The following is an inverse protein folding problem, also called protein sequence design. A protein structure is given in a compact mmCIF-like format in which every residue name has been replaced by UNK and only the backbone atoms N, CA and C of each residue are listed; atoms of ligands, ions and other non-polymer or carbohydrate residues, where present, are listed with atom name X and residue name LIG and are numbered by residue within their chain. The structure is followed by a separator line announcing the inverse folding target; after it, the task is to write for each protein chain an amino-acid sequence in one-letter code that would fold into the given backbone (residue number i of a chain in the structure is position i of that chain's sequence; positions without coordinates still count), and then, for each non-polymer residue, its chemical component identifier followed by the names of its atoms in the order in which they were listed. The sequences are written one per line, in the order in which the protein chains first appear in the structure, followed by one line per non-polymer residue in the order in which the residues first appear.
data_IF_097950459109
#
_entry.id   IF_097950459109
#
_cell.length_a   1.000
_cell.length_b   1.000
_cell.length_c   1.000
_cell.angle_alpha   90.00
_cell.angle_beta   90.00
_cell.angle_gamma   90.00
#
_symmetry.space_group_name_H-M   'P 1'
#
loop_
_entity.id
_entity.type
_entity.pdbx_description
1 polymer ?
#
# COMPACT_ATOMS: atom_id res chain seq x y z
N UNK A 1 24.68 -15.89 15.25
CA UNK A 1 24.48 -15.81 16.45
C UNK A 1 23.15 -14.38 16.73
N UNK A 2 22.52 -14.15 15.23
CA UNK A 2 21.40 -13.69 15.04
C UNK A 2 20.04 -13.94 15.40
N UNK A 3 19.86 -15.18 14.62
CA UNK A 3 18.34 -16.27 15.53
C UNK A 3 18.77 -16.50 17.01
N UNK A 4 19.71 -16.26 17.75
CA UNK A 4 19.67 -16.64 19.26
C UNK A 4 18.96 -14.93 19.79
N UNK A 5 19.48 -13.95 19.21
CA UNK A 5 19.23 -12.38 19.92
C UNK A 5 17.65 -12.42 18.83
N UNK A 6 17.16 -12.49 18.00
CA UNK A 6 15.96 -12.73 17.32
C UNK A 6 15.51 -13.49 18.35
N UNK A 7 15.39 -14.76 18.52
CA UNK A 7 14.73 -15.34 19.70
C UNK A 7 14.41 -14.34 21.21
N UNK A 8 15.67 -14.09 21.89
CA UNK A 8 15.76 -13.51 23.04
C UNK A 8 14.40 -12.22 23.16
N UNK A 9 14.62 -11.75 22.14
CA UNK A 9 13.55 -10.41 21.64
C UNK A 9 12.25 -10.89 21.09
N UNK A 10 11.69 -11.85 20.96
CA UNK A 10 10.66 -12.67 20.62
C UNK A 10 10.51 -13.20 22.17
N UNK A 11 11.13 -14.06 22.91
CA UNK A 11 10.22 -14.24 24.34
C UNK A 11 10.13 -13.07 25.03
N UNK A 12 10.78 -11.79 25.05
CA UNK A 12 10.60 -10.37 25.87
C UNK A 12 9.27 -9.95 25.66
N UNK A 13 9.22 -10.03 23.94
CA UNK A 13 8.15 -9.53 23.07
C UNK A 13 6.78 -10.26 23.64
N UNK A 14 7.01 -11.11 23.54
CA UNK A 14 5.39 -12.45 24.04
C UNK A 14 5.25 -12.29 25.55
N UNK A 15 6.21 -12.11 26.63
CA UNK A 15 5.88 -11.83 28.25
C UNK A 15 5.50 -10.51 28.68
N UNK A 16 6.13 -9.51 27.24
CA UNK A 16 5.12 -8.23 27.99
C UNK A 16 3.68 -7.83 27.19
N UNK A 17 3.90 -8.70 25.98
CA UNK A 17 2.35 -8.76 24.97
C UNK A 17 1.67 -9.51 26.32
N UNK A 18 1.99 -10.81 27.03
CA UNK A 18 1.03 -11.62 27.79
C UNK A 18 0.43 -10.43 29.25
N UNK A 19 1.80 -9.60 29.51
CA UNK A 19 1.85 -8.47 30.49
C UNK A 19 0.29 -8.19 30.35
N UNK A 20 0.09 -6.97 29.03
CA UNK A 20 -0.67 -6.34 28.45
C UNK A 20 -1.98 -6.90 28.89
N UNK A 21 -1.93 -8.51 28.09
CA UNK A 21 -3.17 -8.76 27.94
C UNK A 21 -3.98 -9.11 29.53
N UNK A 22 -2.68 -9.27 30.22
CA UNK A 22 -3.38 -9.61 32.00
C UNK A 22 -3.75 -8.27 31.68
N UNK A 23 -3.59 -7.55 32.43
CA UNK A 23 -3.49 -5.88 32.74
C UNK A 23 -4.91 -5.37 32.13
N UNK A 24 -4.91 -5.66 30.59
CA UNK A 24 -6.38 -5.67 29.95
C UNK A 24 -7.53 -6.13 30.36
N UNK A 25 -7.49 -7.63 31.06
CA UNK A 25 -7.89 -8.32 31.45
C UNK A 25 -8.92 -7.61 32.57
N UNK A 26 -8.17 -7.10 33.71
CA UNK A 26 -8.64 -6.21 35.13
C UNK A 26 -8.96 -5.14 34.91
N UNK A 27 -8.88 -4.05 33.61
CA UNK A 27 -9.07 -3.12 33.10
C UNK A 27 -10.18 -2.98 32.78
N UNK A 28 -10.59 -4.06 32.14
CA UNK A 28 -11.99 -4.25 31.55
C UNK A 28 -12.74 -4.66 32.32
N UNK A 29 -12.30 -5.27 33.58
CA UNK A 29 -13.33 -5.38 35.04
C UNK A 29 -13.51 -4.36 35.60
N UNK A 30 -12.63 -3.80 35.64
CA UNK A 30 -12.93 -2.16 36.67
C UNK A 30 -13.66 -1.48 35.76
N UNK A 31 -13.97 -0.75 34.47
CA UNK A 31 -13.96 -0.07 33.55
C UNK A 31 -15.80 -0.84 33.66
N UNK A 32 -15.86 -1.93 33.23
CA UNK A 32 -17.22 -2.39 33.19
C UNK A 32 -18.20 -2.10 34.67
N UNK A 33 -17.69 -2.74 35.83
CA UNK A 33 -18.43 -2.46 37.04
C UNK A 33 -17.95 -0.84 37.68
N UNK A 34 -17.46 -0.22 37.53
CA UNK A 34 -17.16 1.15 37.95
C UNK A 34 -18.46 2.37 37.47
N UNK A 35 -18.62 1.77 36.01
CA UNK A 35 -19.74 2.94 35.05
C UNK A 35 -20.82 2.36 34.99
N UNK A 36 -21.07 0.87 34.85
CA UNK A 36 -22.65 0.67 34.42
C UNK A 36 -23.05 -0.46 35.83
N UNK A 37 -24.30 -0.33 36.07
CA UNK A 37 -24.93 -1.17 37.20
C UNK A 37 -25.15 -2.51 36.43
N UNK A 38 -24.57 -3.35 37.50
CA UNK A 38 -24.69 -4.84 36.71
C UNK A 38 -26.04 -5.72 37.55
N UNK A 39 -27.02 -5.55 36.92
CA UNK A 39 -28.55 -6.43 37.31
C UNK A 39 -28.40 -7.75 37.58
N UNK A 40 -27.05 -8.58 37.41
CA UNK A 40 -27.14 -9.89 38.17
C UNK A 40 -26.04 -9.77 39.32
N UNK A 41 -25.61 -8.83 39.99
CA UNK A 41 -24.37 -9.02 40.66
C UNK A 41 -22.94 -8.75 40.12
N UNK A 42 -22.16 -8.03 40.92
CA UNK A 42 -20.47 -8.01 40.69
C UNK A 42 -19.79 -9.52 40.75
N UNK A 43 -19.07 -10.02 40.03
CA UNK A 43 -18.60 -11.53 39.65
C UNK A 43 -16.93 -11.18 40.94
N UNK A 44 -16.87 -11.71 41.82
CA UNK A 44 -15.88 -11.54 42.85
C UNK A 44 -14.60 -11.84 41.79
N UNK A 45 -13.84 -11.05 42.62
CA UNK A 45 -12.25 -10.67 42.14
C UNK A 45 -11.91 -12.17 41.86
N UNK A 46 -11.71 -13.10 42.74
CA UNK A 46 -10.82 -14.23 42.85
C UNK A 46 -11.59 -14.91 41.88
N UNK A 47 -13.02 -15.21 41.28
CA UNK A 47 -13.29 -16.18 39.93
C UNK A 47 -12.61 -15.29 38.81
N UNK A 48 -12.66 -13.84 38.77
CA UNK A 48 -11.81 -13.46 37.57
C UNK A 48 -10.67 -13.28 37.53
N UNK A 49 -10.00 -13.67 38.63
CA UNK A 49 -8.34 -14.20 38.58
C UNK A 49 -8.35 -15.53 38.25
N UNK A 50 -8.88 -15.89 38.89
CA UNK A 50 -9.08 -18.08 38.56
C UNK A 50 -9.13 -18.36 36.68
N UNK A 51 -9.64 -17.53 35.98
CA UNK A 51 -10.16 -17.06 34.71
C UNK A 51 -8.55 -17.01 34.41
N UNK A 52 -7.53 -15.72 34.96
CA UNK A 52 -6.43 -15.43 34.00
C UNK A 52 -5.38 -16.50 33.66
N UNK A 53 -5.18 -17.79 33.84
CA UNK A 53 -4.40 -18.78 33.14
C UNK A 53 -4.82 -18.85 31.79
N UNK A 54 -6.01 -19.23 31.93
CA UNK A 54 -6.80 -19.77 30.75
C UNK A 54 -6.28 -18.44 29.97
N UNK A 55 -6.95 -17.55 29.98
CA UNK A 55 -6.87 -16.58 29.31
C UNK A 55 -5.73 -16.23 28.55
N UNK A 56 -4.46 -16.20 29.59
CA UNK A 56 -2.98 -15.95 29.29
C UNK A 56 -2.52 -17.19 28.19
N UNK A 57 -3.09 -18.20 28.76
CA UNK A 57 -2.63 -19.59 27.40
C UNK A 57 -3.41 -19.44 26.69
N UNK A 58 -4.59 -18.73 26.32
CA UNK A 58 -5.32 -18.71 24.65
C UNK A 58 -4.79 -17.59 23.85
N UNK A 59 -4.34 -16.93 24.86
CA UNK A 59 -3.44 -15.09 24.50
C UNK A 59 -2.00 -16.12 23.78
N UNK A 60 -1.59 -16.85 24.10
CA UNK A 60 -0.06 -17.42 23.52
C UNK A 60 -0.48 -18.36 22.44
N UNK A 61 -1.48 -18.68 22.50
CA UNK A 61 -2.11 -19.69 21.31
C UNK A 61 -2.12 -19.13 20.34
N UNK A 62 -3.13 -17.58 20.61
CA UNK A 62 -3.53 -16.79 19.24
C UNK A 62 -2.39 -16.42 18.60
N UNK A 63 -1.32 -15.46 19.46
CA UNK A 63 -0.48 -14.69 19.51
C UNK A 63 0.62 -15.30 18.49
N UNK A 64 1.35 -17.12 19.05
CA UNK A 64 1.88 -17.53 18.48
C UNK A 64 1.35 -18.02 16.68
N UNK A 65 -0.19 -18.31 16.87
CA UNK A 65 -0.76 -19.00 15.29
C UNK A 65 -0.86 -17.67 14.20
N UNK A 66 -1.19 -16.44 14.85
CA UNK A 66 -1.17 -15.34 14.02
C UNK A 66 0.07 -14.50 13.11
N UNK A 67 1.00 -15.74 13.48
CA UNK A 67 2.84 -15.00 13.37
C UNK A 67 3.16 -13.38 14.23
N UNK A 68 2.67 -13.49 14.95
CA UNK A 68 2.81 -12.15 15.54
C UNK A 68 4.32 -11.95 16.06
N UNK A 69 5.27 -12.64 16.24
CA UNK A 69 6.22 -12.43 16.25
C UNK A 69 7.41 -13.00 15.32
N UNK A 70 6.92 -12.93 13.89
CA UNK A 70 7.78 -12.74 13.13
C UNK A 70 8.66 -11.41 13.35
N UNK A 71 9.66 -11.15 13.69
CA UNK A 71 10.46 -10.07 13.13
C UNK A 71 10.51 -9.17 12.15
N UNK A 72 10.29 -9.13 11.39
CA UNK A 72 10.09 -8.21 10.05
C UNK A 72 10.53 -7.00 10.68
N UNK A 73 11.60 -6.57 10.24
CA UNK A 73 12.38 -5.24 10.68
C UNK A 73 11.48 -4.18 9.94
N UNK A 74 10.82 -4.40 9.01
CA UNK A 74 10.06 -3.12 7.94
C UNK A 74 8.94 -3.62 7.99
N UNK A 75 7.82 -3.98 8.61
CA UNK A 75 6.60 -3.18 8.98
C UNK A 75 6.00 -1.88 8.71
N UNK A 76 5.01 -1.95 7.83
CA UNK A 76 4.38 -0.83 7.89
C UNK A 76 3.08 -0.47 9.06
N UNK A 77 2.61 0.48 9.86
CA UNK A 77 1.63 0.59 10.84
C UNK A 77 0.43 -0.21 10.18
N UNK A 78 0.26 0.36 9.46
CA UNK A 78 -1.59 -0.81 8.67
C UNK A 78 -0.91 -2.45 8.65
N UNK A 79 0.00 -2.33 8.65
CA UNK A 79 -0.12 -4.20 8.57
C UNK A 79 0.29 -4.66 10.05
N UNK A 80 0.28 -3.64 11.12
CA UNK A 80 0.86 -4.39 12.58
C UNK A 80 -0.35 -3.87 12.96
N UNK A 81 -1.35 -3.01 12.82
CA UNK A 81 -2.48 -2.84 13.27
C UNK A 81 -3.44 -4.15 12.71
N UNK A 82 -3.39 -4.14 11.82
CA UNK A 82 -4.42 -5.70 10.84
C UNK A 82 -3.66 -6.55 11.24
N UNK A 83 -2.29 -7.04 11.78
CA UNK A 83 -2.06 -8.38 13.13
C UNK A 83 -2.84 -8.24 14.00
N UNK A 84 -2.38 -7.18 15.35
CA UNK A 84 -3.16 -7.11 16.08
C UNK A 84 -4.52 -7.58 16.30
N UNK A 85 -5.80 -6.69 15.32
CA UNK A 85 -6.69 -7.15 15.27
C UNK A 85 -7.11 -8.10 15.00
N UNK A 86 -6.38 -8.75 14.02
CA UNK A 86 -6.44 -10.14 13.73
C UNK A 86 -6.21 -11.66 15.19
N UNK A 87 -5.35 -10.80 16.17
CA UNK A 87 -4.86 -12.25 16.85
C UNK A 87 -5.97 -11.42 18.39
N UNK A 88 -6.42 -10.54 18.52
CA UNK A 88 -7.05 -9.84 19.24
C UNK A 88 -8.48 -10.40 19.04
N UNK A 89 -8.79 -10.63 17.83
CA UNK A 89 -10.05 -11.37 17.18
C UNK A 89 -10.08 -12.40 17.44
N UNK A 90 -8.87 -12.90 17.02
CA UNK A 90 -9.11 -14.81 17.41
C UNK A 90 -9.25 -15.19 18.78
N UNK A 91 -8.68 -13.88 19.67
CA UNK A 91 -8.51 -14.47 21.22
C UNK A 91 -9.45 -13.85 21.76
N UNK A 92 -10.74 -13.07 21.33
CA UNK A 92 -11.63 -12.38 21.49
C UNK A 92 -12.76 -14.35 21.42
N UNK A 93 -13.01 -14.94 20.01
CA UNK A 93 -13.18 -16.01 19.65
C UNK A 93 -13.27 -17.44 20.61
N UNK A 94 -12.19 -17.35 20.65
CA UNK A 94 -11.47 -18.63 22.28
C UNK A 94 -11.86 -18.37 23.11
N UNK A 95 -11.76 -16.84 23.96
CA UNK A 95 -12.54 -16.63 25.11
C UNK A 95 -14.27 -16.94 25.12
N UNK A 96 -15.01 -16.42 24.66
CA UNK A 96 -16.61 -16.83 24.12
C UNK A 96 -16.51 -18.20 23.46
N UNK A 97 -15.71 -19.21 23.14
CA UNK A 97 -15.79 -20.22 23.13
C UNK A 97 -15.61 -21.34 24.18
N UNK A 98 -14.45 -20.89 24.76
CA UNK A 98 -14.20 -21.16 26.23
C UNK A 98 -15.46 -20.97 27.58
N UNK A 99 -15.67 -19.91 27.83
CA UNK A 99 -17.25 -19.64 28.57
C UNK A 99 -18.38 -20.31 28.56
N UNK A 100 -18.76 -20.49 27.13
CA UNK A 100 -19.50 -21.26 26.67
C UNK A 100 -19.42 -22.56 27.15
N UNK A 101 -18.17 -23.33 27.01
CA UNK A 101 -17.87 -24.94 27.11
C UNK A 101 -18.19 -24.52 28.80
N UNK A 102 -17.91 -23.53 29.47
CA UNK A 102 -17.54 -23.83 31.26
C UNK A 102 -18.80 -22.86 31.56
N UNK A 103 -19.76 -22.82 31.09
CA UNK A 103 -21.27 -22.42 31.49
C UNK A 103 -21.16 -21.98 33.11
N UNK A 104 -20.61 -22.16 33.75
CA UNK A 104 -20.54 -21.57 35.28
C UNK A 104 -20.17 -20.13 35.86
N UNK A 105 -19.61 -19.49 34.90
CA UNK A 105 -19.43 -18.13 35.13
C UNK A 105 -19.94 -16.98 34.50
N UNK A 106 -20.96 -16.29 34.89
CA UNK A 106 -21.66 -15.32 34.21
C UNK A 106 -20.21 -13.89 34.11
N UNK A 107 -20.45 -13.84 32.40
CA UNK A 107 -19.64 -12.42 32.01
C UNK A 107 -20.65 -11.44 31.59
N UNK A 108 -20.71 -10.26 31.62
CA UNK A 108 -21.45 -9.50 30.79
C UNK A 108 -20.63 -9.68 28.90
N UNK A 109 -21.52 -9.61 28.23
CA UNK A 109 -21.32 -9.42 26.95
C UNK A 109 -20.10 -7.80 26.67
N UNK A 110 -20.59 -7.10 27.40
CA UNK A 110 -20.07 -5.46 27.63
C UNK A 110 -18.25 -5.97 28.38
N UNK A 111 -18.21 -6.42 29.06
CA UNK A 111 -16.92 -7.03 29.38
C UNK A 111 -16.07 -7.53 28.48
N UNK A 112 -16.34 -8.30 28.02
CA UNK A 112 -15.89 -8.75 26.67
C UNK A 112 -15.45 -8.01 25.64
N UNK A 113 -16.56 -7.03 24.98
CA UNK A 113 -16.41 -5.80 24.20
C UNK A 113 -15.44 -4.77 24.35
N UNK A 114 -15.58 -4.65 25.78
CA UNK A 114 -14.28 -3.70 26.31
C UNK A 114 -13.25 -4.10 26.66
N UNK A 115 -12.93 -5.79 27.01
CA UNK A 115 -11.67 -6.31 26.87
C UNK A 115 -11.02 -6.50 25.53
N UNK A 116 -11.81 -6.55 24.72
CA UNK A 116 -11.45 -6.57 23.54
C UNK A 116 -10.42 -5.05 22.62
N UNK A 117 -11.37 -3.95 23.07
CA UNK A 117 -11.09 -2.75 22.72
C UNK A 117 -9.96 -2.33 23.41
N UNK A 118 -9.87 -2.41 24.77
CA UNK A 118 -9.09 -2.09 25.49
C UNK A 118 -7.63 -2.83 25.54
N UNK A 119 -8.01 -4.43 24.91
CA UNK A 119 -6.72 -5.14 24.45
C UNK A 119 -5.75 -4.64 23.59
N UNK A 120 -6.76 -4.40 22.41
CA UNK A 120 -5.92 -4.06 21.08
C UNK A 120 -5.74 -2.81 20.96
N UNK A 121 -6.25 -1.67 21.68
CA UNK A 121 -5.51 -0.36 22.11
C UNK A 121 -4.12 -0.60 22.90
N UNK A 122 -4.00 -1.20 23.80
CA UNK A 122 -3.24 -1.21 25.13
C UNK A 122 -2.03 -1.70 24.23
N UNK A 123 -2.01 -3.16 23.37
CA UNK A 123 -1.34 -3.95 22.62
C UNK A 123 -0.71 -3.12 21.58
N UNK A 124 -1.53 -2.26 20.90
CA UNK A 124 -0.87 -0.93 20.12
C UNK A 124 -0.39 0.11 20.23
N UNK A 125 -0.58 0.53 21.44
CA UNK A 125 0.15 1.47 22.38
C UNK A 125 1.40 1.14 22.59
N UNK A 126 1.55 0.11 23.53
CA UNK A 126 2.80 -1.08 24.00
C UNK A 126 3.68 -1.12 22.56
N UNK A 127 3.20 -1.75 21.64
CA UNK A 127 4.33 -1.75 20.46
C UNK A 127 4.75 -0.87 19.71
N UNK A 128 4.01 0.62 19.70
CA UNK A 128 4.72 1.77 19.26
C UNK A 128 5.82 2.40 20.43
N UNK A 129 5.29 2.19 21.34
CA UNK A 129 6.93 2.37 22.67
C UNK A 129 8.00 1.74 22.46
N UNK A 130 7.20 0.30 22.48
CA UNK A 130 8.39 -0.33 22.29
C UNK A 130 8.88 0.00 21.15
N UNK A 131 8.43 -0.23 20.17
CA UNK A 131 9.37 -0.17 18.80
C UNK A 131 10.19 1.36 18.23
N UNK A 132 9.43 2.14 19.49
CA UNK A 132 10.04 3.25 18.85
C UNK A 132 10.97 3.53 20.09
N UNK A 133 11.37 3.08 20.90
CA UNK A 133 12.30 3.00 22.01
C UNK A 133 13.39 2.04 21.49
N UNK A 134 12.78 1.10 20.94
CA UNK A 134 14.02 0.02 20.14
C UNK A 134 14.34 1.03 19.35
N UNK A 135 13.84 1.65 18.69
CA UNK A 135 14.57 2.68 17.54
C UNK A 135 15.40 3.80 17.72
N UNK A 136 15.34 4.25 19.30
CA UNK A 136 16.35 5.07 20.02
C UNK A 136 17.10 4.41 20.18
N UNK A 137 16.78 3.48 20.95
CA UNK A 137 18.15 2.62 21.25
C UNK A 137 19.22 2.29 20.10
N UNK A 138 18.74 1.84 19.02
CA UNK A 138 19.50 1.53 18.02
C UNK A 138 20.24 2.88 17.38
N UNK A 139 19.27 4.13 17.19
CA UNK A 139 19.84 5.23 17.28
C UNK A 139 21.14 6.09 17.78
N UNK A 140 21.48 5.24 19.12
CA UNK A 140 22.39 5.57 20.44
C UNK A 140 23.53 4.51 19.90
N UNK A 141 23.22 3.53 18.77
CA UNK A 141 24.61 2.70 19.01
C UNK A 141 24.19 1.23 19.43
N UNK A 142 22.95 0.92 20.28
CA UNK A 142 22.96 -0.33 20.79
C UNK A 142 22.41 -1.64 19.81
N UNK A 143 23.06 -2.48 19.87
CA UNK A 143 22.67 -3.77 18.61
C UNK A 143 22.39 -3.43 17.21
N UNK A 144 23.11 -2.51 16.99
CA UNK A 144 23.89 -2.20 15.69
C UNK A 144 24.12 -3.60 14.95
N UNK A 145 23.37 -4.18 13.64
CA UNK A 145 24.46 -5.18 13.05
C UNK A 145 25.53 -4.18 11.77
N UNK A 146 26.38 -4.51 11.83
CA UNK A 146 27.36 -4.33 10.96
C UNK A 146 27.63 -4.85 8.97
N UNK A 147 27.14 -4.47 8.35
CA UNK A 147 27.00 -4.44 6.75
C UNK A 147 28.07 -4.07 5.81
N UNK A 148 27.89 -4.71 5.28
CA UNK A 148 29.25 -4.34 3.81
C UNK A 148 28.41 -4.76 2.51
N UNK A 149 28.80 -4.07 1.32
CA UNK A 149 27.93 -3.74 -0.20
C UNK A 149 29.26 -4.84 -0.89
N UNK A 150 28.56 -5.63 -1.81
CA UNK A 150 29.42 -6.29 -2.55
C UNK A 150 29.22 -5.32 -4.05
N UNK A 151 29.92 -4.42 -4.67
CA UNK A 151 30.06 -4.34 -5.86
C UNK A 151 29.96 -2.28 -5.51
N UNK A 152 30.39 -1.36 -6.78
CA UNK A 152 30.44 -0.15 -6.65
C UNK A 152 29.15 0.41 -7.36
N UNK A 153 28.96 -0.31 -8.24
CA UNK A 153 27.54 0.46 -9.33
C UNK A 153 26.53 1.23 -8.49
N UNK A 154 25.61 1.22 -9.64
CA UNK A 154 24.25 2.24 -9.45
C UNK A 154 23.71 1.52 -8.13
N UNK A 155 23.61 0.03 -8.44
CA UNK A 155 22.42 -0.70 -7.61
C UNK A 155 23.52 -0.29 -6.35
N UNK A 156 24.37 -0.70 -5.71
CA UNK A 156 25.25 -0.76 -4.51
C UNK A 156 24.83 0.65 -3.88
N UNK A 157 25.17 1.81 -4.76
CA UNK A 157 24.75 3.52 -4.62
C UNK A 157 23.38 3.65 -3.99
N UNK A 158 22.08 3.10 -4.89
CA UNK A 158 21.19 3.05 -4.08
C UNK A 158 21.11 2.35 -2.70
N UNK A 159 21.63 1.50 -2.70
CA UNK A 159 21.76 0.21 -1.14
C UNK A 159 22.09 1.12 -0.22
N UNK A 160 23.10 1.45 -0.37
CA UNK A 160 23.66 2.54 0.77
C UNK A 160 23.05 3.56 1.53
N UNK A 161 22.62 4.25 -0.19
CA UNK A 161 21.52 5.89 0.30
C UNK A 161 20.05 5.22 0.87
N UNK A 162 19.65 3.90 0.80
CA UNK A 162 18.47 3.74 1.33
C UNK A 162 19.08 2.81 3.12
N UNK A 163 19.97 2.41 2.89
CA UNK A 163 20.29 2.04 4.14
C UNK A 163 20.69 3.40 5.23
N UNK A 164 21.09 4.12 4.86
CA UNK A 164 21.58 5.22 5.48
C UNK A 164 20.15 6.32 5.77
N UNK A 165 19.14 6.44 4.43
CA UNK A 165 17.97 7.02 5.11
C UNK A 165 17.17 6.28 5.97
N UNK A 166 17.33 4.88 6.07
CA UNK A 166 16.62 4.39 7.11
C UNK A 166 17.26 3.77 8.16
N UNK A 167 17.55 4.41 8.97
CA UNK A 167 18.51 4.61 10.34
C UNK A 167 17.93 3.27 11.40
N UNK A 168 16.51 3.16 11.27
CA UNK A 168 15.56 2.45 11.96
C UNK A 168 15.99 0.80 11.57
N UNK A 169 16.41 0.41 11.10
CA UNK A 169 16.88 -0.63 10.47
C UNK A 169 17.77 -1.05 11.13
N UNK A 170 19.09 -0.16 12.12
CA UNK A 170 20.27 -0.28 12.97
C UNK A 170 21.36 -0.93 12.18
N UNK A 171 21.48 -0.88 10.79
CA UNK A 171 22.63 -1.26 9.39
C UNK A 171 23.49 -0.54 9.56
N UNK A 172 24.50 -0.13 10.28
CA UNK A 172 25.43 0.13 10.05
C UNK A 172 26.57 -0.08 9.18
N UNK A 173 26.85 0.49 7.36
CA UNK A 173 27.53 0.39 6.20
C UNK A 173 28.83 0.11 6.85
N UNK A 174 29.54 -0.13 7.21
CA UNK A 174 30.94 -0.17 7.61
C UNK A 174 31.63 0.30 5.81
N UNK A 175 31.32 -0.43 5.21
CA UNK A 175 31.85 -0.49 3.18
C UNK A 175 31.58 -0.57 2.53
N UNK A 176 32.27 -0.94 1.23
CA UNK A 176 32.03 -1.52 -0.09
C UNK A 176 33.56 -2.21 -0.67
N UNK A 177 32.93 -3.22 -1.31
CA UNK A 177 33.91 -4.63 -1.33
C UNK A 177 33.61 -4.42 -2.71
N UNK A 178 34.26 -4.63 -3.40
CA UNK A 178 34.56 -4.65 -4.88
C UNK A 178 36.12 -4.74 -5.65
N UNK A 179 35.86 -5.47 -7.06
CA UNK A 179 37.47 -6.21 -7.50
C UNK A 179 38.23 -5.08 -7.76
N UNK A 180 37.20 -4.33 -8.60
CA UNK A 180 37.84 -2.78 -8.86
C UNK A 180 37.62 -2.11 -8.18
N UNK A 181 39.04 -1.25 -7.38
CA UNK A 181 38.49 0.41 -7.05
C UNK A 181 37.69 1.33 -7.21
N UNK A 182 36.93 1.46 -7.19
CA UNK A 182 35.95 2.56 -7.55
C UNK A 182 36.14 4.05 -7.43
N UNK A 183 36.10 4.26 -8.52
CA UNK A 183 36.52 5.98 -8.67
C UNK A 183 35.56 7.07 -7.78
N UNK A 184 34.23 6.42 -8.00
CA UNK A 184 33.67 7.57 -6.98
C UNK A 184 32.88 6.46 -5.99
N UNK A 185 33.10 6.73 -5.18
CA UNK A 185 32.27 5.88 -3.55
C UNK A 185 30.86 6.48 -3.43
N UNK A 186 30.08 5.01 -3.02
CA UNK A 186 28.94 5.09 -3.12
C UNK A 186 29.12 5.90 -1.25
N UNK A 187 28.48 7.24 -1.77
CA UNK A 187 28.29 7.81 -0.44
C UNK A 187 29.87 8.34 0.08
N UNK A 188 29.69 8.58 1.69
CA UNK A 188 31.09 8.64 2.59
C UNK A 188 31.27 7.11 3.30
N UNK A 189 31.11 6.52 2.16
CA UNK A 189 31.71 4.82 3.01
C UNK A 189 33.07 4.70 2.70
N UNK A 190 33.75 4.11 3.44
CA UNK A 190 34.99 3.53 2.94
C UNK A 190 34.95 2.73 1.95
N UNK A 191 36.21 2.47 1.02
CA UNK A 191 36.31 0.83 0.42
C UNK A 191 37.34 -0.25 1.15
N UNK A 192 36.81 -1.39 1.67
CA UNK A 192 37.16 -2.32 2.56
C UNK A 192 38.16 -3.22 1.78
N UNK A 193 38.05 -3.43 0.44
CA UNK A 193 39.20 -4.25 -0.20
C UNK A 193 38.19 -4.99 -1.19
N UNK A 194 38.72 -6.35 -1.51
CA UNK A 194 38.77 -6.98 -3.00
C UNK A 194 37.85 -7.86 -2.47
N UNK A 195 37.04 -9.11 -3.55
CA UNK A 195 36.11 -10.29 -3.14
C UNK A 195 37.20 -11.07 -2.99
N UNK A 196 38.23 -11.38 -3.28
CA UNK A 196 39.35 -12.63 -2.82
C UNK A 196 39.86 -12.17 -1.10
N UNK A 197 39.76 -10.96 -0.78
CA UNK A 197 39.70 -11.01 0.90
C UNK A 197 39.08 -11.15 1.85
N UNK A 198 37.25 -11.69 1.10
CA UNK A 198 36.39 -11.16 1.61
C UNK A 198 36.34 -11.91 3.01
N UNK A 199 36.94 -13.36 2.98
CA UNK A 199 36.51 -13.67 4.69
C UNK A 199 37.10 -13.23 6.30
N UNK A 200 38.91 -12.66 4.90
CA UNK A 200 39.84 -11.65 6.36
C UNK A 200 38.81 -10.37 6.32
N UNK A 201 38.09 -9.68 5.63
CA UNK A 201 37.00 -8.29 5.85
C UNK A 201 36.44 -8.55 6.98
N UNK A 202 35.46 -9.73 6.74
CA UNK A 202 35.09 -10.34 7.43
C UNK A 202 35.04 -10.48 9.01
N UNK A 203 36.44 -11.10 9.41
CA UNK A 203 36.50 -11.46 10.49
C UNK A 203 37.12 -9.78 11.36
N UNK A 204 37.67 -9.20 10.07
CA UNK A 204 38.58 -8.03 10.42
C UNK A 204 37.15 -6.58 11.01
N UNK A 205 36.42 -6.82 10.52
CA UNK A 205 35.43 -5.48 10.94
C UNK A 205 33.70 -6.34 11.41
N UNK A 206 34.09 -7.52 11.68
CA UNK A 206 32.80 -8.25 12.58
C UNK A 206 31.37 -7.92 11.66
N UNK A 207 31.74 -8.20 10.05
CA UNK A 207 30.50 -8.26 9.70
C UNK A 207 28.98 -9.23 9.51
N UNK A 208 28.31 -8.93 10.20
CA UNK A 208 26.88 -9.08 10.13
C UNK A 208 26.25 -9.87 8.83
N UNK A 209 26.12 -8.60 8.00
CA UNK A 209 25.46 -8.93 6.85
C UNK A 209 26.40 -8.01 5.47
N UNK A 210 26.15 -8.74 4.15
CA UNK A 210 26.65 -8.59 3.37
C UNK A 210 25.67 -8.26 2.17
N UNK A 211 25.35 -6.93 1.29
CA UNK A 211 24.56 -7.19 0.42
C UNK A 211 24.99 -7.18 -0.88
N UNK A 212 24.50 -8.07 -1.70
CA UNK A 212 25.24 -8.63 -2.81
C UNK A 212 24.18 -7.64 -4.07
N UNK A 213 25.10 -6.67 -4.34
CA UNK A 213 24.23 -5.54 -5.08
C UNK A 213 25.21 -5.38 -6.80
N UNK A 214 25.53 -6.43 -7.19
CA UNK A 214 26.35 -6.84 -8.45
C UNK A 214 25.20 -7.08 -9.50
N UNK A 215 25.37 -6.98 -10.85
CA UNK A 215 24.06 -6.61 -12.01
C UNK A 215 23.85 -8.22 -11.90
N UNK A 216 23.04 -8.35 -12.95
CA UNK A 216 22.22 -10.07 -13.22
C UNK A 216 23.64 -10.77 -13.97
N UNK A 217 24.57 -10.00 -15.16
CA UNK A 217 25.38 -10.68 -15.74
C UNK A 217 26.61 -11.21 -15.18
N UNK A 218 26.66 -10.70 -13.68
CA UNK A 218 27.90 -11.50 -12.93
C UNK A 218 27.25 -12.60 -11.57
N UNK A 219 26.08 -12.82 -11.74
CA UNK A 219 25.44 -13.91 -10.93
C UNK A 219 26.10 -15.31 -11.01
N UNK A 220 27.18 -15.26 -11.90
CA UNK A 220 28.38 -16.26 -12.13
C UNK A 220 29.19 -16.78 -10.66
N UNK A 221 29.29 -15.49 -10.08
CA UNK A 221 30.59 -14.76 -9.11
C UNK A 221 29.83 -15.72 -7.90
N UNK A 222 28.23 -15.72 -7.59
CA UNK A 222 27.63 -15.89 -6.68
C UNK A 222 27.79 -17.52 -6.10
N UNK A 223 28.33 -18.63 -7.20
CA UNK A 223 28.96 -19.65 -6.28
C UNK A 223 30.16 -19.71 -5.74
N UNK A 224 31.08 -18.68 -6.64
CA UNK A 224 32.44 -18.35 -5.43
C UNK A 224 32.59 -17.57 -4.49
N UNK A 225 31.57 -17.05 -4.39
CA UNK A 225 30.92 -16.01 -2.81
C UNK A 225 30.82 -16.94 -2.22
N UNK A 226 29.61 -17.77 -2.25
CA UNK A 226 28.99 -18.36 -1.23
C UNK A 226 29.90 -19.67 -0.61
N UNK A 227 31.13 -20.19 -1.99
CA UNK A 227 31.95 -21.43 -1.29
C UNK A 227 32.40 -20.23 -0.51
N UNK A 228 33.24 -19.10 -0.86
CA UNK A 228 34.35 -18.49 0.36
C UNK A 228 33.66 -18.01 1.80
N UNK A 229 32.54 -17.85 1.61
CA UNK A 229 31.12 -17.76 2.82
C UNK A 229 31.19 -19.06 3.69
N UNK A 230 31.46 -20.58 3.28
CA UNK A 230 31.01 -21.18 3.78
C UNK A 230 31.26 -21.30 5.15
N UNK A 231 32.50 -20.84 5.64
CA UNK A 231 33.01 -21.04 7.09
C UNK A 231 33.06 -19.66 8.00
N UNK A 232 32.58 -18.96 7.75
CA UNK A 232 31.89 -17.21 7.68
C UNK A 232 30.14 -17.30 8.20
N UNK A 233 30.62 -17.13 9.29
CA UNK A 233 28.91 -17.11 9.73
C UNK A 233 28.54 -15.48 9.15
N UNK A 234 28.11 -15.25 8.39
CA UNK A 234 27.81 -13.58 7.67
C UNK A 234 26.56 -14.31 7.06
N UNK A 235 25.46 -13.28 6.57
CA UNK A 235 23.70 -13.20 6.26
C UNK A 235 24.29 -12.83 4.66
N UNK A 236 23.77 -13.40 3.70
CA UNK A 236 24.03 -13.00 2.53
C UNK A 236 22.96 -12.53 2.06
N UNK A 237 22.90 -11.52 1.52
CA UNK A 237 21.38 -10.85 1.10
C UNK A 237 21.81 -10.23 -0.35
N UNK A 238 20.64 -11.01 -1.24
CA UNK A 238 20.75 -10.42 -2.59
C UNK A 238 19.73 -9.05 -2.58
N UNK A 239 20.30 -8.14 -3.85
CA UNK A 239 19.18 -7.42 -4.09
C UNK A 239 19.38 -7.37 -5.85
N UNK A 240 17.95 -8.24 -6.02
CA UNK A 240 18.20 -7.92 -7.63
C UNK A 240 17.85 -6.77 -8.66
N UNK A 241 18.89 -6.26 -9.45
CA UNK A 241 18.99 -5.35 -10.33
C UNK A 241 18.01 -5.20 -11.79
N UNK A 242 16.55 -5.57 -11.07
CA UNK A 242 15.49 -5.44 -12.02
C UNK A 242 14.59 -4.33 -12.28
N UNK A 243 14.72 -2.67 -13.06
CA UNK A 243 14.41 -1.37 -13.07
C UNK A 243 13.54 -1.81 -14.64
N UNK A 244 13.60 -2.79 -14.92
CA UNK A 244 12.42 -3.02 -15.98
C UNK A 244 11.41 -3.73 -15.78
N UNK A 245 11.48 -4.41 -14.63
CA UNK A 245 10.67 -5.21 -13.81
C UNK A 245 9.78 -4.14 -12.85
N UNK A 246 9.70 -2.53 -12.59
CA UNK A 246 8.99 -1.99 -11.17
C UNK A 246 8.09 -1.27 -11.56
N UNK A 247 7.40 -2.50 -10.67
CA UNK A 247 5.74 -2.60 -10.63
C UNK A 247 5.23 -4.11 -10.34
N UNK A 248 6.33 -5.57 -11.01
CA UNK A 248 5.80 -6.60 -10.72
C UNK A 248 6.52 -7.19 -9.50
N UNK A 249 5.56 -7.76 -8.95
CA UNK A 249 5.66 -8.88 -7.86
C UNK A 249 6.41 -10.09 -7.45
N UNK A 250 7.59 -9.67 -7.25
CA UNK A 250 8.44 -11.30 -7.15
C UNK A 250 7.79 -11.82 -5.95
N UNK A 251 7.19 -13.54 -6.13
CA UNK A 251 7.15 -14.58 -5.32
C UNK A 251 7.85 -15.65 -5.53
N UNK A 252 8.28 -15.70 -4.72
CA UNK A 252 9.16 -17.51 -4.31
C UNK A 252 7.65 -18.29 -3.93
N UNK A 253 8.31 -19.55 -4.57
CA UNK A 253 7.39 -20.58 -4.12
C UNK A 253 8.55 -21.81 -4.24
N UNK A 254 8.31 -22.43 -3.34
CA UNK A 254 9.39 -24.24 -3.36
C UNK A 254 8.18 -24.82 -4.06
N UNK A 255 9.23 -25.78 -4.70
CA UNK A 255 8.13 -27.16 -5.04
C UNK A 255 9.45 -28.50 -5.64
N UNK A 256 9.11 -28.96 -4.44
CA UNK A 256 10.40 -30.20 -4.26
C UNK A 256 11.65 -29.63 -4.10
N UNK A 257 11.96 -28.66 -3.53
CA UNK A 257 13.48 -27.92 -3.61
C UNK A 257 13.66 -27.13 -4.91
N UNK A 258 13.09 -26.81 -5.64
CA UNK A 258 13.04 -26.25 -6.87
C UNK A 258 12.38 -25.40 -6.57
N UNK A 259 12.82 -24.07 -6.29
CA UNK A 259 12.36 -22.36 -5.93
C UNK A 259 12.23 -21.95 -7.25
N UNK A 260 10.66 -21.63 -7.47
CA UNK A 260 10.48 -20.66 -8.67
C UNK A 260 10.34 -19.69 -8.42
N UNK A 261 10.90 -18.51 -9.20
CA UNK A 261 10.28 -16.94 -9.15
C UNK A 261 9.35 -16.79 -10.00
N UNK A 262 8.12 -16.26 -9.86
CA UNK A 262 7.21 -16.19 -10.39
C UNK A 262 7.49 -14.33 -10.34
N UNK A 263 7.50 -13.68 -11.41
CA UNK A 263 6.91 -12.77 -11.61
C UNK A 263 5.79 -12.42 -12.38
N UNK A 264 5.05 -12.01 -11.80
CA UNK A 264 3.60 -11.55 -11.64
C UNK A 264 3.40 -10.34 -11.40
N UNK A 265 2.28 -9.54 -12.97
CA UNK A 265 2.14 -8.22 -12.66
C UNK A 265 0.78 -8.30 -11.20
N UNK A 266 0.85 -7.41 -10.15
CA UNK A 266 0.74 -6.96 -9.63
C UNK A 266 -0.53 -7.57 -9.47
N UNK A 267 -1.31 -8.70 -8.66
CA UNK A 267 -2.86 -9.21 -8.87
C UNK A 267 -2.95 -7.91 -7.83
N UNK A 268 -3.73 -6.94 -8.19
CA UNK A 268 -5.00 -6.20 -7.02
C UNK A 268 -5.37 -7.00 -6.42
N UNK A 269 -5.92 -6.89 -5.40
CA UNK A 269 -6.24 -8.42 -4.42
C UNK A 269 -7.60 -8.76 -4.98
N UNK A 270 -7.76 -9.52 -5.62
CA UNK A 270 -8.71 -9.61 -6.21
C UNK A 270 -10.28 -9.87 -5.54
N UNK A 271 -10.24 -9.88 -3.73
CA UNK A 271 -11.09 -9.99 -3.25
C UNK A 271 -11.33 -8.48 -2.77
N UNK A 272 -10.42 -7.49 -2.79
CA UNK A 272 -10.37 -6.00 -2.49
C UNK A 272 -10.60 -5.29 -3.57
N UNK A 273 -10.38 -5.57 -4.76
CA UNK A 273 -10.89 -5.61 -6.16
C UNK A 273 -12.77 -5.47 -6.23
N UNK A 274 -13.64 -6.72 -5.83
CA UNK A 274 -14.84 -7.03 -5.63
C UNK A 274 -15.46 -5.58 -4.47
N UNK A 275 -14.53 -5.64 -3.58
CA UNK A 275 -14.75 -4.65 -2.22
C UNK A 275 -15.20 -3.19 -3.16
N UNK A 276 -14.19 -2.98 -4.00
CA UNK A 276 -13.72 -1.53 -4.80
C UNK A 276 -15.49 -1.64 -6.07
N UNK A 277 -15.42 -2.52 -6.48
CA UNK A 277 -16.73 -2.28 -7.16
C UNK A 277 -17.88 -2.06 -6.53
N UNK A 278 -18.26 -2.95 -5.45
CA UNK A 278 -19.54 -2.64 -4.83
C UNK A 278 -19.26 -0.98 -4.25
N UNK A 279 -18.18 -0.40 -3.98
CA UNK A 279 -18.14 0.98 -2.98
C UNK A 279 -18.50 1.78 -4.49
N UNK A 280 -18.31 1.70 -5.59
CA UNK A 280 -17.97 2.68 -6.68
C UNK A 280 -19.43 2.70 -6.99
N UNK A 281 -20.64 1.49 -7.16
CA UNK A 281 -21.29 0.66 -7.53
C UNK A 281 -22.65 2.08 -6.61
N UNK A 282 -22.20 1.46 -5.45
CA UNK A 282 -22.87 2.71 -4.11
C UNK A 282 -23.09 3.72 -4.59
N UNK A 283 -22.22 4.58 -4.15
CA UNK A 283 -21.28 5.91 -4.37
C UNK A 283 -21.68 6.56 -5.55
N UNK A 284 -22.04 5.47 -6.82
CA UNK A 284 -21.88 5.99 -8.22
C UNK A 284 -23.81 6.59 -8.16
N UNK A 285 -24.41 5.57 -7.28
CA UNK A 285 -25.60 5.01 -7.45
C UNK A 285 -26.07 6.06 -6.47
N UNK A 286 -25.57 6.29 -5.32
CA UNK A 286 -25.96 7.10 -4.24
C UNK A 286 -25.91 8.93 -5.44
N UNK A 287 -25.35 9.16 -5.95
CA UNK A 287 -24.59 10.68 -6.38
C UNK A 287 -25.53 10.59 -7.67
N UNK A 288 -26.07 9.79 -8.49
CA UNK A 288 -26.87 9.95 -9.68
C UNK A 288 -28.58 10.16 -9.14
N UNK A 289 -28.57 9.52 -7.91
CA UNK A 289 -29.94 9.98 -7.22
C UNK A 289 -30.25 11.43 -6.82
N UNK A 290 -28.80 11.80 -6.05
CA UNK A 290 -28.76 13.37 -5.30
C UNK A 290 -28.92 14.03 -6.39
N UNK A 291 -27.60 13.61 -7.43
CA UNK A 291 -27.57 15.30 -8.97
C UNK A 291 -28.84 15.08 -9.63
N UNK A 292 -29.90 14.00 -9.65
CA UNK A 292 -30.67 14.21 -10.59
C UNK A 292 -31.29 15.24 -11.07
N UNK A 293 -31.59 16.22 -10.08
CA UNK A 293 -32.70 17.02 -10.68
C UNK A 293 -31.25 18.37 -11.17
N UNK A 294 -30.47 17.98 -10.59
CA UNK A 294 -29.21 18.71 -11.83
C UNK A 294 -28.70 18.68 -13.18
N UNK A 295 -28.74 17.05 -13.19
CA UNK A 295 -29.06 16.60 -14.80
C UNK A 295 -29.89 16.30 -15.17
N UNK A 296 -31.06 16.80 -14.59
CA UNK A 296 -32.00 16.99 -15.73
C UNK A 296 -32.62 18.18 -16.52
N UNK A 297 -31.88 19.38 -15.52
CA UNK A 297 -31.97 20.90 -15.82
C UNK A 297 -30.78 20.77 -16.80
N UNK A 298 -29.64 20.39 -16.56
CA UNK A 298 -28.11 20.54 -17.33
C UNK A 298 -28.70 19.96 -18.91
N UNK A 299 -29.25 19.26 -18.82
CA UNK A 299 -30.37 17.86 -20.16
C UNK A 299 -30.74 18.86 -20.91
N UNK A 300 -31.64 19.94 -20.31
CA UNK A 300 -32.70 20.57 -21.00
C UNK A 300 -32.25 21.69 -21.48
N UNK A 301 -30.53 22.25 -20.52
CA UNK A 301 -29.95 23.70 -21.35
C UNK A 301 -29.13 22.69 -22.51
N UNK A 302 -28.89 22.12 -22.49
CA UNK A 302 -27.45 21.30 -23.38
C UNK A 302 -28.71 20.91 -24.93
N UNK A 303 -30.61 20.49 -24.47
CA UNK A 303 -31.47 20.56 -25.49
C UNK A 303 -31.47 21.29 -26.22
N UNK A 304 -31.64 22.72 -25.41
CA UNK A 304 -32.36 24.11 -26.13
C UNK A 304 -31.25 25.03 -27.24
N UNK A 305 -29.83 24.22 -25.97
CA UNK A 305 -28.48 25.71 -26.71
C UNK A 305 -28.31 25.02 -27.70
N UNK A 306 -28.63 23.81 -28.70
CA UNK A 306 -28.32 23.28 -30.07
C UNK A 306 -29.04 21.61 -30.51
N UNK A 307 -29.31 21.88 -31.79
CA UNK A 307 -30.09 20.64 -31.99
C UNK A 307 -29.13 19.39 -32.30
N UNK A 308 -29.88 18.15 -31.57
CA UNK A 308 -29.34 17.12 -31.82
C UNK A 308 -29.07 16.75 -30.35
N UNK A 309 -28.58 15.03 -30.16
CA UNK A 309 -28.61 14.23 -28.74
C UNK A 309 -27.85 15.18 -27.79
N UNK A 310 -28.35 14.76 -26.43
CA UNK A 310 -27.89 15.37 -25.21
C UNK A 310 -26.74 14.96 -25.34
N UNK A 311 -26.37 13.82 -24.95
CA UNK A 311 -25.16 12.99 -24.58
C UNK A 311 -24.32 12.88 -26.03
N UNK A 312 -23.03 13.24 -25.72
CA UNK A 312 -21.96 12.87 -26.47
C UNK A 312 -21.39 11.50 -25.92
N UNK A 313 -20.89 10.58 -26.94
CA UNK A 313 -20.04 9.11 -26.51
C UNK A 313 -19.08 9.59 -27.44
N UNK A 314 -18.19 8.78 -26.46
CA UNK A 314 -16.74 8.91 -27.35
C UNK A 314 -15.97 7.61 -26.41
N UNK A 315 -15.57 7.09 -27.85
CA UNK A 315 -15.04 5.59 -27.31
C UNK A 315 -13.23 5.70 -26.83
N UNK A 316 -13.16 5.19 -25.81
CA UNK A 316 -12.16 5.13 -24.91
C UNK A 316 -11.33 3.94 -24.63
N UNK A 317 -10.14 3.94 -23.88
CA UNK A 317 -9.70 2.66 -23.40
C UNK A 317 -9.89 2.36 -22.37
N UNK A 318 -10.40 1.44 -21.47
CA UNK A 318 -9.82 1.24 -19.96
C UNK A 318 -9.58 -0.14 -19.86
N UNK A 319 -9.49 -1.36 -18.94
CA UNK A 319 -9.19 -1.99 -17.86
C UNK A 319 -8.68 -3.27 -19.22
N UNK A 320 -7.80 -3.80 -19.11
CA UNK A 320 -7.30 -4.74 -19.79
C UNK A 320 -7.11 -4.19 -21.75
N UNK A 321 -7.38 -3.30 -21.78
CA UNK A 321 -6.99 -3.00 -23.59
C UNK A 321 -8.18 -2.91 -23.92
N UNK A 322 -9.45 -2.93 -23.22
CA UNK A 322 -10.69 -3.31 -23.65
C UNK A 322 -11.34 -1.54 -23.79
N UNK A 323 -11.98 -1.61 -25.34
CA UNK A 323 -12.80 -0.01 -25.33
C UNK A 323 -14.04 0.22 -24.88
N UNK A 324 -14.63 1.11 -24.63
CA UNK A 324 -15.90 1.67 -23.95
C UNK A 324 -16.18 3.19 -24.26
N UNK A 325 -17.75 3.35 -24.30
CA UNK A 325 -18.14 4.94 -24.78
C UNK A 325 -18.26 5.58 -23.91
N UNK A 326 -17.55 6.25 -23.57
CA UNK A 326 -17.63 7.19 -22.51
C UNK A 326 -18.59 8.09 -22.45
N UNK A 327 -19.43 8.17 -21.56
CA UNK A 327 -20.57 9.58 -21.69
C UNK A 327 -20.19 10.88 -21.28
N UNK A 328 -20.71 12.18 -21.85
CA UNK A 328 -20.28 13.05 -21.72
C UNK A 328 -21.68 13.76 -21.74
N UNK A 329 -22.25 15.18 -21.26
CA UNK A 329 -22.93 15.78 -22.03
C UNK A 329 -22.69 16.74 -22.88
N UNK A 330 -23.03 16.69 -24.05
CA UNK A 330 -22.94 17.79 -25.42
C UNK A 330 -22.08 18.92 -25.36
N UNK A 331 -21.36 19.22 -25.29
CA UNK A 331 -20.48 21.01 -25.31
C UNK A 331 -20.16 21.16 -26.71
N UNK A 332 -20.32 20.77 -27.28
CA UNK A 332 -19.89 20.90 -28.82
C UNK A 332 -20.95 21.21 -29.91
N UNK A 333 -21.09 21.34 -30.98
CA UNK A 333 -21.93 21.59 -32.02
C UNK A 333 -21.43 20.09 -32.92
N UNK A 334 -22.80 19.67 -33.06
CA UNK A 334 -22.65 18.05 -33.71
C UNK A 334 -21.73 17.63 -34.97
N UNK A 335 -21.26 18.63 -35.97
CA UNK A 335 -20.33 18.70 -36.61
C UNK A 335 -18.90 18.96 -36.26
N UNK A 336 -18.79 19.36 -35.21
CA UNK A 336 -17.07 20.00 -34.53
C UNK A 336 -16.10 19.03 -35.08
N UNK A 337 -16.14 17.48 -35.12
CA UNK A 337 -14.96 16.24 -35.47
C UNK A 337 -14.92 16.88 -37.05
N UNK A 338 -16.06 16.69 -37.49
CA UNK A 338 -16.47 16.81 -39.23
C UNK A 338 -15.18 16.66 -40.00
N UNK A 339 -14.49 18.22 -39.98
CA UNK A 339 -13.23 18.68 -40.44
C UNK A 339 -12.02 18.42 -40.17
N UNK A 340 -11.58 17.89 -39.13
CA UNK A 340 -10.68 17.99 -38.13
C UNK A 340 -9.95 16.68 -37.77
N UNK A 341 -11.16 16.01 -37.68
CA UNK A 341 -10.92 14.42 -36.74
C UNK A 341 -10.74 14.55 -35.17
N UNK A 342 -9.56 13.87 -34.53
CA UNK A 342 -9.44 13.47 -33.31
C UNK A 342 -8.54 14.97 -32.66
N UNK A 343 -9.41 15.85 -32.62
CA UNK A 343 -7.80 16.84 -32.07
C UNK A 343 -8.01 17.31 -30.40
N UNK A 344 -7.44 17.19 -29.64
CA UNK A 344 -7.08 18.05 -28.49
C UNK A 344 -8.02 19.38 -27.86
N UNK A 345 -8.59 19.40 -27.75
CA UNK A 345 -9.69 20.57 -27.73
C UNK A 345 -8.81 21.72 -26.86
N UNK A 346 -8.50 23.21 -27.26
CA UNK A 346 -7.75 23.88 -26.58
C UNK A 346 -8.99 25.07 -26.03
N UNK A 347 -8.11 26.05 -24.91
CA UNK A 347 -8.94 26.75 -24.49
C UNK A 347 -9.49 27.85 -25.35
N UNK A 348 -10.87 28.10 -25.18
CA UNK A 348 -11.07 29.28 -26.41
C UNK A 348 -11.78 28.30 -27.46
N UNK A 349 -12.21 27.03 -27.76
CA UNK A 349 -12.21 26.83 -29.12
C UNK A 349 -13.67 26.88 -29.66
N UNK A 350 -13.47 27.71 -30.79
CA UNK A 350 -14.75 28.29 -31.39
C UNK A 350 -15.48 26.95 -31.54
N UNK A 351 -15.45 25.51 -31.66
CA UNK A 351 -16.83 24.84 -31.63
C UNK A 351 -17.60 24.51 -30.30
N UNK A 352 -17.52 24.84 -28.83
CA UNK A 352 -17.90 24.85 -28.06
C UNK A 352 -19.13 26.04 -28.01
N UNK A 353 -20.28 25.40 -28.01
CA UNK A 353 -21.64 26.32 -27.10
C UNK A 353 -21.75 26.96 -26.00
N UNK A 354 -22.59 28.11 -25.74
CA UNK A 354 -22.33 28.85 -24.92
C UNK A 354 -22.52 28.46 -23.56
N UNK A 355 -23.45 27.69 -23.41
CA UNK A 355 -23.72 26.42 -22.07
C UNK A 355 -22.93 25.89 -22.33
N UNK A 356 -21.99 24.97 -23.70
CA UNK A 356 -21.07 24.28 -23.05
C UNK A 356 -19.45 25.13 -22.58
N UNK A 357 -19.43 26.03 -22.85
CA UNK A 357 -17.92 26.82 -21.99
C UNK A 357 -18.50 26.64 -20.64
N UNK A 358 -19.44 26.57 -20.13
CA UNK A 358 -19.70 26.97 -18.78
C UNK A 358 -19.56 25.47 -18.31
N UNK A 359 -20.35 24.12 -18.50
CA UNK A 359 -20.37 22.90 -18.78
C UNK A 359 -18.81 22.56 -18.46
N UNK A 360 -18.23 23.11 -19.26
CA UNK A 360 -16.38 22.63 -19.33
C UNK A 360 -15.41 23.52 -18.28
N UNK A 361 -15.50 24.47 -17.65
CA UNK A 361 -14.86 25.02 -17.46
C UNK A 361 -15.69 24.89 -15.52
N UNK A 362 -16.55 24.30 -15.26
CA UNK A 362 -17.49 23.89 -14.15
C UNK A 362 -17.46 21.99 -14.61
N UNK A 363 -16.69 21.44 -15.09
CA UNK A 363 -16.48 19.70 -15.42
C UNK A 363 -17.85 19.31 -15.22
N UNK A 364 -19.06 19.97 -15.15
CA UNK A 364 -20.04 19.22 -15.05
C UNK A 364 -20.61 18.67 -16.07
N UNK A 365 -19.57 18.29 -17.74
CA UNK A 365 -20.21 17.85 -18.92
C UNK A 365 -19.77 16.69 -18.38
N UNK A 366 -18.75 16.28 -17.06
CA UNK A 366 -18.41 14.73 -17.16
C UNK A 366 -19.41 13.95 -16.65
N UNK A 367 -20.23 14.78 -15.49
CA UNK A 367 -21.72 13.80 -14.81
C UNK A 367 -22.15 12.42 -15.10
N UNK A 368 -22.39 12.61 -16.40
CA UNK A 368 -22.92 11.36 -17.13
C UNK A 368 -21.95 9.67 -17.08
N UNK A 369 -20.66 10.38 -16.78
CA UNK A 369 -19.82 9.14 -16.88
C UNK A 369 -20.09 8.19 -15.36
N UNK A 370 -20.46 8.79 -14.39
CA UNK A 370 -21.09 8.06 -13.44
C UNK A 370 -22.10 6.70 -13.68
N UNK A 371 -23.20 7.59 -15.15
CA UNK A 371 -23.73 5.83 -15.25
C UNK A 371 -22.67 4.75 -15.77
N UNK A 372 -21.29 5.28 -16.41
CA UNK A 372 -21.02 4.46 -17.00
C UNK A 372 -19.85 3.49 -15.56
N UNK A 373 -19.80 4.46 -14.29
CA UNK A 373 -19.25 3.25 -13.32
C UNK A 373 -20.51 2.52 -13.03
N UNK A 374 -21.26 2.91 -12.78
CA UNK A 374 -22.75 2.10 -12.44
C UNK A 374 -22.93 1.07 -13.17
N UNK A 375 -22.82 0.78 -14.65
CA UNK A 375 -22.37 -0.18 -15.67
C UNK A 375 -21.10 -0.88 -15.25
N UNK A 376 -20.18 -0.59 -14.61
CA UNK A 376 -19.06 -1.11 -14.10
C UNK A 376 -17.88 -0.82 -15.45
N UNK A 377 -17.91 0.26 -17.02
CA UNK A 377 -17.16 -0.13 -17.74
C UNK A 377 -16.00 1.07 -17.03
N UNK A 378 -16.04 1.56 -16.23
CA UNK A 378 -15.37 2.58 -15.48
C UNK A 378 -15.69 2.18 -13.62
N UNK A 379 -14.39 3.14 -13.24
CA UNK A 379 -14.40 3.41 -11.83
C UNK A 379 -14.66 4.96 -11.31
N UNK A 380 -14.98 5.28 -10.01
CA UNK A 380 -14.84 6.46 -9.61
C UNK A 380 -13.74 7.27 -9.33
N UNK A 381 -12.51 6.25 -9.18
CA UNK A 381 -11.42 6.14 -9.22
C UNK A 381 -10.31 6.05 -9.68
N UNK A 382 -9.56 6.44 -10.43
CA UNK A 382 -8.28 5.65 -11.83
C UNK A 382 -7.84 6.49 -12.83
N UNK A 383 -6.67 5.64 -13.38
CA UNK A 383 -5.99 6.12 -14.75
C UNK A 383 -7.08 6.78 -15.93
N UNK A 384 -7.12 8.33 -15.47
CA UNK A 384 -8.14 8.72 -16.60
C UNK A 384 -7.92 7.87 -18.45
N UNK A 385 -9.23 7.96 -18.59
CA UNK A 385 -9.14 7.26 -19.90
C UNK A 385 -8.52 7.89 -21.34
N UNK A 386 -7.69 7.55 -22.44
CA UNK A 386 -7.63 7.47 -23.55
C UNK A 386 -8.34 7.31 -24.85
N UNK A 387 -8.26 8.35 -25.36
CA UNK A 387 -8.52 7.56 -27.24
C UNK A 387 -7.47 6.86 -27.67
N UNK A 388 -8.63 5.86 -27.95
CA UNK A 388 -7.25 4.23 -28.90
C UNK A 388 -6.19 4.97 -29.71
N UNK A 389 -6.69 5.83 -30.62
CA UNK A 389 -5.65 6.37 -31.64
C UNK A 389 -4.14 7.21 -30.91
N UNK A 390 -4.52 7.51 -29.78
CA UNK A 390 -3.50 8.10 -28.79
C UNK A 390 -2.14 7.31 -28.26
N UNK A 391 -3.19 6.37 -27.72
CA UNK A 391 -2.70 5.08 -27.16
C UNK A 391 -1.79 4.52 -27.97
N UNK A 392 -1.80 4.10 -29.33
CA UNK A 392 -1.00 3.68 -29.96
C UNK A 392 0.55 4.86 -29.94
N UNK A 393 0.44 5.73 -30.16
CA UNK A 393 1.45 6.54 -30.25
C UNK A 393 2.24 6.64 -28.88
N UNK A 394 1.54 6.39 -27.82
CA UNK A 394 2.01 6.81 -26.20
C UNK A 394 2.63 5.55 -26.45
N UNK A 395 2.26 4.47 -26.91
CA UNK A 395 3.29 3.06 -26.27
C UNK A 395 4.29 3.01 -26.86
N UNK A 396 4.57 4.15 -28.02
CA UNK A 396 5.73 4.12 -28.97
C UNK A 396 6.79 4.98 -28.04
N UNK A 397 6.49 5.80 -27.75
CA UNK A 397 6.86 7.07 -26.90
C UNK A 397 7.53 6.70 -25.24
N UNK A 398 6.47 5.89 -24.70
CA UNK A 398 6.67 5.84 -23.30
C UNK A 398 6.53 4.54 -22.58
N UNK A 399 7.71 4.22 -22.31
CA UNK A 399 8.10 2.71 -21.69
C UNK A 399 6.72 2.16 -21.31
N UNK A 400 6.40 0.76 -20.82
CA UNK A 400 5.52 0.47 -20.03
C UNK A 400 4.00 1.17 -19.67
N UNK A 401 4.03 1.75 -21.11
CA UNK A 401 2.30 2.70 -21.00
C UNK A 401 1.25 1.94 -20.99
N UNK A 402 1.36 1.07 -21.32
CA UNK A 402 0.20 -0.08 -21.17
C UNK A 402 0.06 -0.86 -19.92
N UNK A 403 0.59 -0.51 -18.63
CA UNK A 403 0.82 -0.91 -16.90
C UNK A 403 -0.62 0.25 -16.31
N UNK A 404 -1.14 1.20 -16.70
CA UNK A 404 -1.89 1.87 -16.62
C UNK A 404 -3.59 1.70 -17.02
N UNK A 405 -3.50 0.08 -17.61
CA UNK A 405 -4.94 -0.01 -18.28
C UNK A 405 -4.60 -1.72 -17.39
N UNK A 406 -3.48 -1.93 -16.20
CA UNK A 406 -4.05 -3.19 -15.33
C UNK A 406 -5.65 -2.87 -14.16
N UNK A 407 -5.68 -1.30 -14.19
CA UNK A 407 -7.15 -0.78 -13.33
C UNK A 407 -8.37 -0.75 -14.86
N UNK A 408 -9.26 -0.32 -13.79
CA UNK A 408 -10.36 0.13 -14.80
C UNK A 408 -9.88 1.94 -14.78
N UNK A 409 -10.69 2.47 -16.10
CA UNK A 409 -10.25 4.21 -15.71
C UNK A 409 -11.23 4.56 -14.81
N UNK A 410 -10.97 5.91 -14.81
CA UNK A 410 -11.25 6.41 -13.34
C UNK A 410 -12.32 7.78 -13.63
N UNK A 411 -13.28 8.07 -13.61
CA UNK A 411 -13.66 9.62 -13.66
C UNK A 411 -12.48 10.68 -12.88
N UNK A 412 -11.95 10.55 -11.57
CA UNK A 412 -10.74 11.08 -11.26
C UNK A 412 -10.13 10.27 -10.82
N UNK A 413 -8.31 10.64 -10.64
CA UNK A 413 -7.20 9.83 -10.64
C UNK A 413 -6.32 10.54 -9.48
N UNK A 414 -5.08 9.99 -9.12
CA UNK A 414 -3.76 11.01 -8.49
C UNK A 414 -2.95 11.49 -9.12
N UNK A 415 -3.27 11.57 -10.42
CA UNK A 415 -2.52 12.39 -11.59
C UNK A 415 -2.92 13.58 -11.94
N UNK A 416 -4.59 13.46 -11.91
CA UNK A 416 -5.35 14.29 -11.84
C UNK A 416 -5.86 15.13 -10.85
N UNK A 417 -6.17 15.12 -9.26
CA UNK A 417 -5.57 15.37 -8.26
C UNK A 417 -4.05 16.37 -8.15
N UNK A 418 -3.09 15.82 -9.00
CA UNK A 418 -1.65 16.86 -8.57
C UNK A 418 -1.59 17.61 -9.90
N UNK A 419 -2.67 17.64 -10.91
CA UNK A 419 -2.59 18.92 -11.67
C UNK A 419 -2.00 18.60 -12.76
N UNK A 420 -1.82 17.19 -12.77
CA UNK A 420 -1.53 16.68 -14.43
C UNK A 420 -2.72 15.77 -15.13
N UNK A 421 -3.32 16.85 -15.84
CA UNK A 421 -4.41 16.99 -16.55
C UNK A 421 -4.17 18.06 -17.99
N UNK A 422 -4.84 17.51 -19.03
CA UNK A 422 -5.21 18.50 -20.25
C UNK A 422 -3.08 18.40 -20.98
N UNK A 423 -3.14 19.66 -21.19
CA UNK A 423 -1.65 20.05 -22.20
C UNK A 423 -0.50 19.91 -21.13
N UNK A 424 -0.66 19.03 -19.59
CA UNK A 424 0.30 18.94 -18.71
C UNK A 424 1.28 18.03 -19.53
N UNK A 425 2.53 17.80 -18.75
CA UNK A 425 3.36 16.57 -19.08
C UNK A 425 2.67 15.64 -19.12
N UNK A 426 2.91 14.75 -20.35
CA UNK A 426 2.23 13.85 -20.66
C UNK A 426 2.94 12.42 -19.58
N UNK A 427 4.29 12.26 -19.62
CA UNK A 427 5.36 11.70 -18.56
C UNK A 427 5.21 11.67 -17.37
N UNK A 428 4.86 12.87 -16.60
CA UNK A 428 4.52 13.06 -15.53
C UNK A 428 3.14 12.57 -14.55
N UNK A 429 1.96 12.51 -15.99
CA UNK A 429 0.98 11.81 -15.69
C UNK A 429 0.86 10.40 -15.23
N UNK A 430 1.00 9.87 -16.11
CA UNK A 430 1.60 8.51 -16.87
C UNK A 430 2.42 7.84 -15.82
N UNK A 431 3.70 8.65 -15.19
CA UNK A 431 4.08 8.68 -13.73
C UNK A 431 3.27 8.31 -12.29
N UNK A 432 2.23 9.00 -12.16
CA UNK A 432 1.22 9.35 -11.21
C UNK A 432 0.35 8.43 -11.70
N UNK A 433 0.25 8.04 -12.81
CA UNK A 433 -1.10 6.70 -13.08
C UNK A 433 -0.24 5.55 -12.62
N UNK A 434 0.96 5.64 -12.93
CA UNK A 434 1.31 3.76 -12.48
C UNK A 434 1.64 3.90 -11.02
N UNK A 435 2.01 4.90 -10.55
CA UNK A 435 2.19 4.75 -8.69
C UNK A 435 1.04 4.80 -8.34
N UNK A 436 -0.67 5.21 -8.99
CA UNK A 436 -1.77 4.57 -8.38
C UNK A 436 -1.63 3.30 -8.57
N UNK A 437 -1.76 2.77 -9.68
CA UNK A 437 -1.51 0.97 -9.87
C UNK A 437 -1.03 0.40 -8.71
N UNK A 438 0.74 1.10 -8.70
CA UNK A 438 1.15 -0.06 -7.82
C UNK A 438 0.87 0.38 -6.18
N UNK A 439 0.17 1.44 -5.69
CA UNK A 439 -0.02 1.95 -4.42
C UNK A 439 -1.46 1.54 -4.60
N UNK A 440 -2.12 1.36 -5.00
CA UNK A 440 -3.59 1.37 -4.81
C UNK A 440 -4.24 0.44 -3.45
N UNK A 441 -4.95 1.54 -2.77
CA UNK A 441 -5.52 0.81 -1.58
C UNK A 441 -6.62 1.85 -1.44
N UNK A 442 -7.86 0.93 -0.51
CA UNK A 442 -9.14 1.55 -0.44
C UNK A 442 -8.83 3.05 0.19
N UNK A 443 -7.89 3.35 0.89
CA UNK A 443 -7.17 4.67 1.30
C UNK A 443 -7.12 5.49 0.56
N UNK A 444 -6.20 5.39 -0.67
CA UNK A 444 -5.53 6.03 -1.70
C UNK A 444 -6.71 6.37 -1.98
N UNK A 445 -8.00 5.64 -2.30
CA UNK A 445 -9.02 5.83 -3.47
C UNK A 445 -10.04 7.37 -2.30
N UNK A 446 -10.09 6.92 -1.43
CA UNK A 446 -10.86 7.95 -0.73
C UNK A 446 -10.42 8.92 -0.38
N UNK A 447 -8.77 9.24 0.20
CA UNK A 447 -8.23 10.38 -0.32
C UNK A 447 -8.37 11.13 -1.76
N UNK A 448 -8.20 10.40 -2.54
CA UNK A 448 -8.29 11.17 -3.60
C UNK A 448 -9.65 11.88 -4.27
N UNK A 449 -10.52 10.39 -3.80
CA UNK A 449 -12.22 11.38 -3.81
C UNK A 449 -11.92 12.96 -2.79
N UNK A 450 -11.55 12.58 -1.37
CA UNK A 450 -11.49 14.13 -0.92
C UNK A 450 -11.09 15.09 -1.33
N UNK A 451 -9.35 15.14 -2.04
CA UNK A 451 -9.06 15.75 -2.43
C UNK A 451 -9.74 16.51 -4.41
N UNK A 452 -10.51 15.20 -4.75
CA UNK A 452 -11.35 15.52 -5.60
C UNK A 452 -12.26 16.62 -5.40
N UNK A 453 -13.00 16.73 -4.32
CA UNK A 453 -14.17 17.53 -4.07
C UNK A 453 -13.53 18.61 -3.12
N UNK A 454 -12.36 18.81 -2.41
CA UNK A 454 -11.49 19.77 -2.30
C UNK A 454 -11.23 20.87 -2.97
N UNK A 455 -10.53 20.25 -4.12
CA UNK A 455 -9.82 20.76 -5.58
C UNK A 455 -11.25 21.45 -6.36
N UNK A 456 -11.85 20.77 -6.18
CA UNK A 456 -13.65 21.08 -7.41
C UNK A 456 -13.90 22.49 -6.93
N UNK A 457 -13.74 22.35 -5.45
CA UNK A 457 -14.21 23.72 -4.73
C UNK A 457 -13.55 24.97 -4.65
N UNK A 458 -12.17 24.73 -4.82
CA UNK A 458 -10.74 26.02 -4.44
C UNK A 458 -10.42 26.38 -5.43
N UNK A 459 -10.59 25.70 -6.92
CA UNK A 459 -9.87 26.15 -7.86
C UNK A 459 -10.56 25.47 -9.56
N UNK A 460 -11.46 26.27 -9.48
CA UNK A 460 -11.93 26.74 -10.38
C UNK A 460 -11.31 26.78 -12.38
N UNK A 461 -9.81 26.73 -12.40
CA UNK A 461 -8.77 26.62 -13.47
C UNK A 461 -9.16 25.53 -14.04
N UNK A 462 -10.03 25.24 -14.77
CA UNK A 462 -9.64 24.01 -15.20
C UNK A 462 -10.36 24.52 -17.26
N UNK A 463 -9.35 25.02 -18.21
CA UNK A 463 -10.05 25.26 -19.12
C UNK A 463 -8.81 25.77 -19.83
#
# INVERSE_FOLDING_TARGET
MYRRHGQKLAWVFLGSDLAVTAGSWFAAYGVRYSLWEAPQGIPDLGSVAGLLPIVLGLAAFSYTRCKFYDIHRLQKLPQEAGLILKASGLLAILIIAAVFCVKDVYFSRLAYGLFFLINAGLLLLWRRLAWSLLIRLRERGLNQGRAAVLGSGRLARNVVKTLQANRWTALEVQGVIDDERPETLPGSIPYLGTLKELPKLIQKHDLDHLFFALPLKQYGELDRITRSLADCQVELQMIPDMPQWSGMHLRTWDLEGMTFLSLREIPQQRGLLRWKRGLDFLLASLALVILSPSLALIALLVKVSSNGPIFYRQTRTTWRGQDFEMLKFRTMRVDAEQQTGAVWAKKGDPRCTAIGKVLRSTSLDELPQLWNVVRGEMSLVGPRPERPVFIEKFRQEIPHYHWRHQVKAGITGWAQVHGWRGNTSLRKRIEYDLYYVNHWSLWLDLKILMLTIWRGFYHPHAG
#
